data_IF_072178261340
#
_entry.id   IF_072178261340
#
_cell.length_a   1.000
_cell.length_b   1.000
_cell.length_c   1.000
_cell.angle_alpha   90.00
_cell.angle_beta   90.00
_cell.angle_gamma   90.00
#
_symmetry.space_group_name_H-M   'P 1'
#
loop_
_entity.id
_entity.type
_entity.pdbx_description
1 polymer ?
#
# COMPACT_ATOMS: atom_id res chain seq x y z
N UNK A 1 -2.57 2.05 27.73
CA UNK A 1 -3.30 1.57 26.19
C UNK A 1 -1.79 0.75 25.18
N UNK A 2 -2.30 -0.24 24.67
CA UNK A 2 -1.09 -0.82 23.77
C UNK A 2 -0.86 -0.35 22.91
N UNK A 3 -0.03 -0.80 22.14
CA UNK A 3 0.56 -0.51 20.71
C UNK A 3 -0.26 -1.66 19.72
N UNK A 4 -0.85 -0.93 18.89
CA UNK A 4 -1.83 -1.95 17.87
C UNK A 4 -0.93 -2.17 16.47
N UNK A 5 -0.63 -1.53 15.79
CA UNK A 5 -0.02 -1.69 14.47
C UNK A 5 1.74 -1.60 14.33
N UNK A 6 1.94 -2.70 13.64
CA UNK A 6 3.61 -3.19 13.45
C UNK A 6 4.38 -2.14 12.54
N UNK A 7 5.52 -2.25 12.57
CA UNK A 7 6.45 -1.78 11.26
C UNK A 7 5.69 -2.11 9.86
N UNK A 8 5.45 -1.51 8.78
CA UNK A 8 5.19 -2.68 7.62
C UNK A 8 3.43 -2.34 7.38
N UNK A 9 2.50 -2.56 8.51
CA UNK A 9 1.38 -3.21 8.38
C UNK A 9 0.53 -1.91 7.49
N UNK A 10 -0.36 -2.33 6.75
CA UNK A 10 -0.59 -1.52 5.94
C UNK A 10 -2.42 -0.95 6.68
N UNK A 11 -2.25 0.77 6.70
CA UNK A 11 -3.50 1.14 7.42
C UNK A 11 -3.86 2.35 6.57
N UNK A 12 -4.81 2.73 6.56
CA UNK A 12 -6.13 3.97 6.55
C UNK A 12 -6.40 4.95 7.72
N UNK A 13 -6.59 5.83 7.16
CA UNK A 13 -7.82 6.78 7.90
C UNK A 13 -8.80 6.14 8.05
N UNK A 14 -9.64 6.24 9.32
CA UNK A 14 -10.89 6.01 9.45
C UNK A 14 -11.86 6.63 8.89
N UNK A 15 -11.44 7.36 8.18
CA UNK A 15 -12.59 8.64 7.65
C UNK A 15 -12.57 7.56 5.53
N UNK A 16 -11.82 6.73 5.66
CA UNK A 16 -11.86 5.97 4.09
C UNK A 16 -13.02 5.34 3.86
N UNK A 17 -13.80 5.30 2.68
CA UNK A 17 -14.79 4.73 2.55
C UNK A 17 -15.10 3.41 2.27
N UNK A 18 -14.14 2.57 2.44
CA UNK A 18 -13.78 1.31 2.35
C UNK A 18 -13.65 0.65 3.61
N UNK A 19 -13.89 1.86 4.86
CA UNK A 19 -13.88 1.21 6.06
C UNK A 19 -15.56 0.92 6.23
N UNK A 20 -16.29 1.56 5.68
CA UNK A 20 -17.51 1.07 6.28
C UNK A 20 -18.87 0.85 5.05
N UNK A 21 -18.14 0.92 3.66
CA UNK A 21 -19.24 0.55 2.45
C UNK A 21 -18.87 -1.04 2.29
N UNK A 22 -20.12 -1.25 2.63
CA UNK A 22 -19.93 -2.81 2.75
C UNK A 22 -20.16 -3.30 1.25
N UNK A 23 -20.87 -2.74 0.32
CA UNK A 23 -20.27 -3.43 -1.19
C UNK A 23 -18.90 -2.85 -1.87
N UNK A 24 -18.30 -2.79 -1.23
CA UNK A 24 -16.80 -2.18 -1.19
C UNK A 24 -16.28 -1.06 -2.60
N UNK A 25 -17.49 -0.50 -2.95
CA UNK A 25 -17.28 0.40 -3.62
C UNK A 25 -17.30 2.10 -3.26
N UNK A 26 -16.54 2.97 -3.62
CA UNK A 26 -16.27 4.27 -3.29
C UNK A 26 -17.44 5.14 -3.67
N UNK A 27 -18.05 5.81 -3.20
CA UNK A 27 -19.44 6.59 -3.31
C UNK A 27 -18.58 8.48 -3.13
N UNK A 28 -17.53 8.35 -3.14
CA UNK A 28 -17.06 9.78 -2.82
C UNK A 28 -16.10 10.30 -3.93
N UNK A 29 -15.70 11.44 -3.71
CA UNK A 29 -14.99 12.13 -4.82
C UNK A 29 -13.55 11.71 -4.76
N UNK A 30 -13.11 12.10 -5.55
CA UNK A 30 -11.95 10.97 -5.95
C UNK A 30 -9.96 11.06 -5.17
N UNK A 31 -10.58 12.78 -4.84
CA UNK A 31 -9.61 13.74 -4.80
C UNK A 31 -9.35 13.94 -3.24
N UNK A 32 -10.65 13.42 -2.43
CA UNK A 32 -10.86 13.40 -1.09
C UNK A 32 -10.48 11.94 0.12
N UNK A 33 -10.43 11.26 -0.90
CA UNK A 33 -9.83 9.77 -0.53
C UNK A 33 -8.48 9.89 0.07
N UNK A 34 -8.88 9.07 1.15
CA UNK A 34 -7.25 8.82 2.03
C UNK A 34 -6.36 7.69 1.59
N UNK A 35 -5.54 7.68 1.48
CA UNK A 35 -4.52 6.55 0.77
C UNK A 35 -4.88 5.56 1.85
N UNK A 36 -4.20 4.93 1.63
CA UNK A 36 -3.93 3.20 1.91
C UNK A 36 -1.90 3.82 2.07
N UNK A 37 -1.57 3.26 3.99
CA UNK A 37 -0.03 3.93 3.95
C UNK A 37 0.72 2.62 4.83
N UNK A 38 1.30 2.91 5.14
CA UNK A 38 2.68 1.57 5.14
C UNK A 38 3.22 1.98 6.62
N UNK A 39 2.94 1.64 7.91
CA UNK A 39 3.54 2.04 9.10
C UNK A 39 5.46 2.37 8.81
N UNK A 40 5.59 3.46 9.22
CA UNK A 40 7.03 3.64 8.73
C UNK A 40 7.64 3.34 10.81
N UNK A 41 7.23 3.91 11.30
CA UNK A 41 7.49 4.23 12.86
C UNK A 41 6.93 4.62 13.68
N UNK A 42 6.77 3.81 14.61
CA UNK A 42 5.94 3.81 15.94
C UNK A 42 6.54 4.58 17.04
N UNK A 43 5.53 5.37 17.54
CA UNK A 43 6.50 6.16 18.69
C UNK A 43 5.21 6.58 19.84
N UNK A 44 5.48 6.09 20.93
CA UNK A 44 4.95 6.03 22.27
C UNK A 44 5.14 7.30 23.36
N UNK A 45 4.66 8.47 22.73
CA UNK A 45 4.57 9.53 24.14
C UNK A 45 3.87 9.45 25.35
N UNK A 46 4.63 9.88 26.69
CA UNK A 46 4.54 9.88 27.67
C UNK A 46 3.65 10.96 28.34
N UNK A 47 3.71 12.15 27.56
CA UNK A 47 3.54 13.68 28.71
C UNK A 47 2.82 14.50 27.18
N UNK A 48 1.87 13.88 26.94
CA UNK A 48 0.95 14.88 25.95
C UNK A 48 -0.35 14.96 26.23
N UNK A 49 -0.65 16.02 25.96
CA UNK A 49 -2.09 16.57 26.55
C UNK A 49 -3.09 15.67 25.63
N UNK A 50 -3.74 14.91 26.21
CA UNK A 50 -4.67 14.21 25.32
C UNK A 50 -5.73 14.58 25.55
N UNK A 51 -6.42 15.50 26.60
CA UNK A 51 -7.94 15.66 26.91
C UNK A 51 -7.36 17.39 26.69
N UNK A 52 -8.56 17.83 25.88
CA UNK A 52 -8.61 19.72 25.65
C UNK A 52 -8.81 20.25 27.05
N UNK A 53 -7.99 21.15 27.19
CA UNK A 53 -8.16 22.53 28.23
C UNK A 53 -10.01 22.99 28.19
N UNK A 54 -10.23 23.13 26.93
CA UNK A 54 -10.82 23.71 26.85
C UNK A 54 -12.77 23.00 26.95
N UNK A 55 -12.24 21.52 26.67
CA UNK A 55 -13.45 20.82 27.19
C UNK A 55 -13.26 19.64 27.31
N UNK A 56 -13.07 19.27 28.98
CA UNK A 56 -12.11 18.51 29.75
C UNK A 56 -12.34 16.62 29.46
N UNK A 57 -13.57 16.83 28.75
CA UNK A 57 -13.90 15.25 28.37
C UNK A 57 -13.04 14.75 26.84
N UNK A 58 -13.05 16.32 25.98
CA UNK A 58 -12.75 15.77 24.86
C UNK A 58 -11.07 15.40 24.83
N UNK A 59 -11.24 13.81 23.67
CA UNK A 59 -10.25 13.42 23.85
C UNK A 59 -9.55 14.23 22.21
N UNK A 60 -8.29 14.29 22.31
CA UNK A 60 -7.84 15.57 21.10
C UNK A 60 -6.49 14.94 20.89
N UNK A 61 -5.71 13.98 21.36
CA UNK A 61 -4.83 12.68 21.46
C UNK A 61 -4.39 11.25 21.39
N UNK A 62 -3.68 10.63 21.18
CA UNK A 62 -3.25 9.80 21.77
C UNK A 62 -1.54 9.93 22.21
N UNK A 63 -1.43 8.76 23.23
CA UNK A 63 -0.28 8.40 23.40
C UNK A 63 0.93 7.97 22.25
N UNK A 64 0.18 6.98 21.65
CA UNK A 64 0.89 6.20 19.88
C UNK A 64 0.63 7.19 19.15
N UNK A 65 1.43 7.42 18.12
CA UNK A 65 1.74 7.92 16.78
C UNK A 65 2.34 7.18 16.41
N UNK A 66 2.10 7.07 14.81
CA UNK A 66 2.67 6.36 13.92
C UNK A 66 3.49 7.42 12.18
N UNK A 67 4.57 7.22 12.15
CA UNK A 67 4.84 7.56 11.11
C UNK A 67 4.01 7.16 10.00
N UNK A 68 3.61 7.32 9.03
CA UNK A 68 2.86 6.95 8.07
C UNK A 68 3.92 7.28 6.61
N UNK A 69 3.63 6.28 5.78
CA UNK A 69 4.08 6.76 4.37
C UNK A 69 2.69 5.91 3.38
N UNK A 70 2.87 6.98 2.47
CA UNK A 70 2.26 6.70 1.16
C UNK A 70 3.00 7.18 0.08
N UNK A 71 2.54 6.53 -1.05
CA UNK A 71 3.34 7.00 -2.46
C UNK A 71 2.27 8.43 -3.05
N UNK A 72 2.30 9.57 -3.29
CA UNK A 72 1.72 10.28 -4.37
C UNK A 72 1.68 10.37 -5.43
N UNK A 73 0.85 9.89 -6.33
CA UNK A 73 0.57 9.98 -8.08
C UNK A 73 0.93 11.32 -8.40
N UNK A 74 0.45 12.02 -8.10
CA UNK A 74 0.17 13.36 -8.62
C UNK A 74 1.69 14.28 -8.41
N UNK A 75 2.14 13.60 -7.35
CA UNK A 75 3.77 14.28 -7.45
C UNK A 75 4.44 13.49 -7.56
N UNK A 76 4.60 12.43 -8.02
CA UNK A 76 5.80 11.10 -8.16
C UNK A 76 6.74 10.83 -6.88
N UNK A 77 6.17 10.86 -5.75
CA UNK A 77 6.94 10.85 -4.16
C UNK A 77 6.48 10.38 -3.48
N UNK A 78 7.49 9.40 -2.60
CA UNK A 78 6.33 8.99 -1.17
C UNK A 78 6.34 10.46 0.04
N UNK A 79 5.34 10.31 0.20
CA UNK A 79 4.45 11.63 1.70
C UNK A 79 4.52 10.65 2.82
N UNK A 80 5.16 11.01 4.08
CA UNK A 80 5.16 10.94 5.28
C UNK A 80 4.28 12.01 6.23
N UNK A 81 3.17 11.29 7.12
CA UNK A 81 2.21 11.56 7.68
C UNK A 81 1.94 11.20 9.34
N UNK A 82 2.14 11.86 10.28
CA UNK A 82 1.78 11.42 11.39
C UNK A 82 0.61 11.33 11.96
N UNK A 83 0.11 10.03 12.41
CA UNK A 83 -1.19 9.83 12.58
C UNK A 83 -1.31 8.98 14.10
N UNK A 84 -2.54 9.35 14.78
CA UNK A 84 -3.01 8.71 16.06
C UNK A 84 -3.58 7.43 16.14
N UNK A 85 -3.03 6.47 17.10
CA UNK A 85 -3.66 5.07 16.76
C UNK A 85 -5.31 5.40 16.22
N UNK A 86 -6.03 6.22 17.42
CA UNK A 86 -7.39 6.13 16.81
C UNK A 86 -7.88 6.48 15.44
N UNK A 87 -7.00 6.76 15.01
CA UNK A 87 -7.52 7.70 13.71
C UNK A 87 -7.47 6.70 12.33
N UNK A 88 -6.36 5.63 12.58
CA UNK A 88 -6.15 4.79 11.66
C UNK A 88 -7.01 3.64 12.06
N UNK A 89 -6.96 2.50 10.85
CA UNK A 89 -7.97 1.31 11.04
C UNK A 89 -7.08 0.52 10.36
N UNK A 90 -6.41 -0.82 10.36
CA UNK A 90 -5.92 -1.97 10.02
C UNK A 90 -6.14 -2.20 8.75
N UNK A 91 -5.88 -2.82 7.67
CA UNK A 91 -6.44 -3.21 6.31
C UNK A 91 -7.65 -4.50 6.37
N UNK A 92 -7.47 -5.52 7.41
CA UNK A 92 -8.00 -6.42 7.67
C UNK A 92 -9.12 -5.72 8.27
N UNK A 93 -9.67 -4.39 8.60
CA UNK A 93 -10.85 -3.95 8.94
C UNK A 93 -11.71 -3.13 8.02
N UNK A 94 -11.10 -3.28 6.49
CA UNK A 94 -11.51 -3.02 5.61
C UNK A 94 -11.97 -3.87 4.17
N UNK A 95 -13.06 -3.52 4.08
CA UNK A 95 -14.02 -4.36 2.76
C UNK A 95 -13.57 -3.55 1.27
N UNK A 96 -13.36 -4.70 0.58
CA UNK A 96 -13.08 -4.55 -0.62
C UNK A 96 -14.04 -5.18 -1.71
N UNK A 97 -14.60 -5.07 -2.74
CA UNK A 97 -15.58 -4.99 -3.65
C UNK A 97 -14.94 -6.58 -3.88
N UNK A 98 -15.82 -7.62 -4.00
CA UNK A 98 -15.85 -9.06 -4.06
C UNK A 98 -16.59 -8.76 -5.80
N UNK A 99 -15.76 -8.90 -6.90
CA UNK A 99 -16.28 -8.60 -8.13
C UNK A 99 -17.51 -9.43 -8.40
N UNK A 100 -17.98 -10.69 -7.78
CA UNK A 100 -18.27 -11.40 -8.47
C UNK A 100 -18.87 -13.08 -7.31
N UNK A 101 -20.64 -12.77 -6.89
CA UNK A 101 -21.26 -13.90 -6.12
C UNK A 101 -20.41 -15.21 -7.06
N UNK A 102 -20.33 -16.16 -5.93
CA UNK A 102 -19.65 -17.20 -6.40
C UNK A 102 -17.76 -17.12 -6.49
N UNK A 103 -17.33 -17.35 -5.40
CA UNK A 103 -15.96 -17.82 -4.70
C UNK A 103 -15.66 -18.95 -5.43
N UNK A 104 -15.16 -19.30 -6.92
CA UNK A 104 -14.50 -19.97 -7.26
C UNK A 104 -13.73 -20.74 -6.25
N UNK A 105 -14.10 -21.77 -5.85
CA UNK A 105 -12.97 -23.11 -5.01
C UNK A 105 -11.96 -22.90 -4.96
N UNK A 106 -11.48 -22.25 -3.97
CA UNK A 106 -9.91 -21.25 -3.82
C UNK A 106 -9.42 -20.05 -3.85
N UNK A 107 -10.31 -19.34 -4.72
CA UNK A 107 -10.21 -18.01 -4.95
C UNK A 107 -9.93 -17.40 -3.11
N UNK A 108 -8.86 -16.30 -2.79
CA UNK A 108 -8.75 -15.39 -2.08
C UNK A 108 -8.90 -14.11 -2.29
N UNK A 109 -9.56 -13.31 -1.30
CA UNK A 109 -9.93 -11.96 -1.51
C UNK A 109 -8.77 -10.77 -1.93
N UNK A 110 -9.48 -9.84 -2.22
CA UNK A 110 -7.85 -9.26 -2.26
C UNK A 110 -7.28 -8.75 -0.58
N UNK A 111 -7.91 -8.52 0.24
CA UNK A 111 -7.18 -7.99 1.62
C UNK A 111 -6.81 -9.27 1.78
N UNK A 112 -6.81 -10.71 1.97
CA UNK A 112 -6.28 -11.57 2.12
C UNK A 112 -5.36 -11.97 1.39
N UNK A 113 -5.15 -11.74 0.16
CA UNK A 113 -3.91 -11.92 -0.71
C UNK A 113 -2.92 -10.53 -0.35
N UNK A 114 -3.63 -9.62 -0.13
CA UNK A 114 -2.62 -8.59 0.40
C UNK A 114 -1.77 -8.70 2.07
N UNK A 115 -2.77 -9.56 2.97
CA UNK A 115 -1.97 -9.73 4.07
C UNK A 115 -1.47 -10.71 3.96
N UNK A 116 -1.33 -11.67 3.27
CA UNK A 116 -0.45 -12.97 2.90
C UNK A 116 1.52 -12.13 2.20
N UNK A 117 1.05 -11.32 1.84
CA UNK A 117 2.49 -10.93 0.93
C UNK A 117 3.57 -11.24 2.02
N UNK A 118 4.64 -11.79 1.24
CA UNK A 118 5.99 -11.99 1.78
C UNK A 118 6.45 -10.85 1.59
N UNK A 119 7.44 -10.02 2.25
CA UNK A 119 8.44 -9.11 2.19
C UNK A 119 9.41 -9.48 1.02
N UNK A 120 10.07 -8.49 0.38
CA UNK A 120 10.78 -8.77 -0.88
C UNK A 120 12.24 -9.15 0.06
N UNK A 121 12.78 -10.36 -0.56
CA UNK A 121 14.11 -10.23 -0.17
C UNK A 121 15.38 -9.27 -0.91
N UNK A 122 16.42 -8.93 -0.30
CA UNK A 122 16.95 -7.61 -1.35
C UNK A 122 18.11 -8.45 -2.85
N UNK A 123 18.01 -8.15 -3.56
CA UNK A 123 18.52 -8.27 -4.56
C UNK A 123 18.72 -7.15 -6.04
N UNK A 124 19.89 -6.38 -6.28
CA UNK A 124 20.35 -5.37 -7.12
C UNK A 124 19.66 -5.66 -8.22
N UNK A 125 18.70 -4.05 -8.97
CA UNK A 125 18.27 -4.45 -10.37
C UNK A 125 16.75 -5.07 -10.14
N UNK A 126 16.46 -5.85 -8.85
CA UNK A 126 15.16 -6.80 -9.32
C UNK A 126 13.79 -5.67 -9.02
N UNK A 127 12.56 -6.01 -9.53
CA UNK A 127 11.86 -5.55 -9.69
C UNK A 127 10.93 -5.85 -8.35
N UNK A 128 10.09 -4.74 -7.72
CA UNK A 128 9.14 -4.79 -6.80
C UNK A 128 8.40 -4.08 -6.65
N UNK A 129 7.33 -4.26 -5.56
CA UNK A 129 6.01 -3.32 -5.26
C UNK A 129 5.73 -2.50 -4.35
N UNK A 130 5.53 -1.67 -3.76
CA UNK A 130 4.76 -1.11 -2.94
C UNK A 130 3.77 -1.62 -2.49
N UNK A 131 3.59 -2.39 -1.63
CA UNK A 131 2.66 -3.10 -0.55
C UNK A 131 1.26 -2.86 -1.33
N UNK A 132 0.37 -1.31 -1.15
CA UNK A 132 -0.42 -0.79 -1.28
C UNK A 132 -0.86 -0.58 -2.60
N UNK A 133 -0.13 -0.83 -3.45
CA UNK A 133 0.23 -1.45 -4.92
C UNK A 133 -1.40 -1.30 -5.52
N UNK A 134 -1.39 -2.94 -5.90
CA UNK A 134 -2.59 -3.51 -6.14
C UNK A 134 -3.90 -2.81 -5.64
N UNK A 135 -4.20 -2.54 -4.22
CA UNK A 135 -5.13 -1.84 -3.29
C UNK A 135 -5.65 -0.95 -3.80
N UNK A 136 -4.87 0.15 -4.31
CA UNK A 136 -4.83 1.27 -4.58
C UNK A 136 -5.16 1.71 -6.17
N UNK A 137 -4.74 0.26 -7.28
CA UNK A 137 -4.83 -0.07 -8.72
C UNK A 137 -6.57 -0.59 -8.62
N UNK A 138 -6.67 -0.95 -7.32
CA UNK A 138 -8.34 -1.95 -7.34
C UNK A 138 -9.54 -1.24 -6.56
N UNK A 139 -9.45 0.27 -6.35
CA UNK A 139 -9.86 0.81 -6.23
C UNK A 139 -11.37 1.06 -6.59
N UNK A 140 -12.58 0.73 -6.69
CA UNK A 140 -13.74 0.77 -7.43
C UNK A 140 -14.63 2.10 -6.96
N UNK A 141 -15.28 3.03 -7.84
CA UNK A 141 -15.74 4.05 -7.58
C UNK A 141 -17.79 3.85 -8.42
N UNK A 142 -18.11 4.41 -7.37
CA UNK A 142 -19.72 3.59 -8.14
C UNK A 142 -19.85 4.91 -9.15
N UNK A 143 -19.92 6.00 -9.32
CA UNK A 143 -19.67 7.30 -9.91
C UNK A 143 -18.80 7.15 -11.56
N UNK A 144 -17.87 6.68 -11.12
CA UNK A 144 -16.87 6.41 -12.12
C UNK A 144 -17.50 5.22 -13.69
N UNK A 145 -18.17 6.30 -14.64
CA UNK A 145 -18.78 5.40 -15.69
C UNK A 145 -20.26 5.51 -15.63
N UNK A 146 -20.97 6.52 -15.05
CA UNK A 146 -22.63 6.78 -15.27
C UNK A 146 -22.73 7.55 -16.59
N UNK A 147 -21.58 7.76 -17.58
CA UNK A 147 -21.66 8.04 -19.20
C UNK A 147 -21.87 6.72 -19.85
N UNK A 148 -22.98 6.26 -20.40
CA UNK A 148 -22.65 5.70 -21.80
C UNK A 148 -22.34 5.44 -22.73
N UNK A 149 -21.67 6.45 -22.76
CA UNK A 149 -20.20 6.45 -24.05
C UNK A 149 -19.10 6.50 -23.20
N UNK A 150 -18.57 6.61 -22.16
CA UNK A 150 -17.45 6.85 -21.04
C UNK A 150 -16.47 5.25 -21.56
N UNK A 151 -15.99 5.02 -22.10
CA UNK A 151 -14.52 4.02 -22.17
C UNK A 151 -13.57 4.32 -21.49
N UNK A 152 -13.24 5.06 -20.34
CA UNK A 152 -12.27 5.36 -20.06
C UNK A 152 -12.90 5.83 -18.61
N UNK A 153 -12.11 5.68 -17.25
CA UNK A 153 -10.85 5.02 -17.18
C UNK A 153 -11.36 4.99 -15.42
N UNK A 154 -10.32 3.59 -14.97
CA UNK A 154 -10.42 3.20 -13.52
C UNK A 154 -9.54 4.64 -12.95
N UNK A 155 -10.10 5.51 -11.79
CA UNK A 155 -9.83 6.79 -11.43
C UNK A 155 -8.58 6.60 -10.23
N UNK A 156 -7.27 6.08 -10.93
CA UNK A 156 -6.17 5.35 -10.08
C UNK A 156 -6.02 6.62 -9.26
N UNK A 157 -5.87 6.33 -7.55
CA UNK A 157 -5.80 7.18 -6.56
C UNK A 157 -4.32 6.54 -6.10
N UNK A 158 -3.49 7.17 -5.38
CA UNK A 158 -2.15 6.82 -4.92
C UNK A 158 -1.60 5.91 -5.34
N UNK A 159 -1.56 5.39 -6.40
CA UNK A 159 -0.96 4.01 -7.11
C UNK A 159 0.45 4.38 -7.67
N UNK A 160 1.39 3.85 -6.99
CA UNK A 160 2.43 3.78 -6.80
C UNK A 160 3.14 3.22 -8.02
N UNK A 161 4.19 3.89 -9.14
CA UNK A 161 5.04 2.54 -10.53
C UNK A 161 5.33 1.14 -9.68
N UNK A 162 5.72 0.55 -9.99
CA UNK A 162 6.99 -0.41 -10.28
C UNK A 162 8.18 0.40 -9.57
N UNK A 163 9.25 -0.37 -8.69
CA UNK A 163 10.25 0.15 -7.75
C UNK A 163 11.20 -0.70 -8.84
N UNK A 164 12.86 -0.12 -8.94
CA UNK A 164 13.49 -1.33 -9.35
C UNK A 164 14.79 -1.06 -7.35
N UNK A 165 14.77 -2.19 -6.78
CA UNK A 165 15.97 -2.29 -6.12
C UNK A 165 17.08 -1.76 -6.96
N UNK A 166 17.87 -0.42 -5.99
CA UNK A 166 19.04 -0.15 -6.41
C UNK A 166 19.91 -0.02 -5.20
N UNK A 167 19.87 -0.08 -3.92
CA UNK A 167 20.68 0.24 -2.61
C UNK A 167 20.00 -0.79 -1.35
N UNK A 168 21.19 -0.88 -0.44
CA UNK A 168 20.73 -1.49 0.80
C UNK A 168 21.58 -0.92 1.77
N UNK A 169 20.69 -0.67 2.63
CA UNK A 169 21.65 0.55 4.12
C UNK A 169 20.59 -0.36 4.98
N UNK A 170 21.23 -0.43 6.39
CA UNK A 170 20.87 -0.35 7.88
C UNK A 170 20.36 0.87 8.08
N UNK A 171 19.45 0.79 8.45
CA UNK A 171 18.76 2.44 9.32
C UNK A 171 19.75 2.99 10.40
N UNK A 172 19.82 3.84 9.54
CA UNK A 172 20.89 5.15 11.29
C UNK A 172 19.74 5.20 12.28
N UNK A 173 18.57 5.42 12.00
CA UNK A 173 17.84 5.51 13.22
C UNK A 173 17.43 3.86 13.71
N UNK A 174 18.02 3.98 15.01
CA UNK A 174 17.41 3.02 15.92
C UNK A 174 16.05 3.14 16.75
N UNK A 175 15.47 1.91 17.29
CA UNK A 175 14.62 2.04 18.02
C UNK A 175 15.23 2.25 19.33
N UNK A 176 14.57 3.14 20.13
CA UNK A 176 14.61 3.23 21.32
C UNK A 176 13.65 2.79 22.53
N UNK A 177 14.37 2.87 23.53
CA UNK A 177 14.26 1.97 24.85
C UNK A 177 14.14 2.98 26.15
N UNK A 178 13.17 3.00 26.80
CA UNK A 178 13.60 3.62 27.84
C UNK A 178 14.97 2.98 29.07
N UNK A 179 15.57 3.45 29.31
CA UNK A 179 16.61 2.60 30.19
C UNK A 179 16.18 2.62 31.68
N UNK A 180 15.44 2.63 32.25
CA UNK A 180 15.21 2.29 33.75
C UNK A 180 14.09 1.08 33.74
N UNK A 181 13.10 1.28 32.69
CA UNK A 181 12.02 -0.13 32.43
C UNK A 181 12.01 -0.57 31.67
N UNK A 182 12.82 -0.24 30.47
CA UNK A 182 12.59 -1.06 29.19
C UNK A 182 11.64 -0.62 28.15
N UNK A 183 10.80 -0.09 28.51
CA UNK A 183 9.92 0.62 27.57
C UNK A 183 9.94 1.06 26.38
N UNK A 184 9.08 0.36 25.25
CA UNK A 184 9.70 1.24 23.92
C UNK A 184 9.16 2.55 23.91
N UNK A 185 10.34 3.40 23.57
CA UNK A 185 9.59 4.73 23.07
C UNK A 185 9.46 5.26 21.40
N UNK A 186 10.06 4.52 20.68
CA UNK A 186 10.29 4.75 19.10
C UNK A 186 10.68 3.13 18.88
N UNK A 187 10.49 2.83 18.09
CA UNK A 187 10.43 1.53 17.01
C UNK A 187 10.73 2.02 15.57
N UNK A 188 11.68 1.52 14.88
CA UNK A 188 12.07 1.60 13.29
C UNK A 188 12.37 0.99 12.71
N UNK A 189 12.21 0.27 11.61
CA UNK A 189 12.82 -0.46 10.71
C UNK A 189 13.94 -0.54 10.84
N UNK A 190 15.03 -1.82 10.73
CA UNK A 190 16.44 -2.77 10.83
C UNK A 190 17.12 -2.08 9.53
N UNK A 191 16.64 -2.11 8.26
CA UNK A 191 16.97 -2.39 7.06
C UNK A 191 16.09 -1.48 6.27
N UNK A 192 16.48 -0.37 5.38
CA UNK A 192 16.60 0.29 4.38
C UNK A 192 16.72 -0.54 2.97
N UNK A 193 15.72 -0.42 1.65
CA UNK A 193 15.82 -0.57 0.37
C UNK A 193 16.10 0.63 -0.26
N UNK A 194 16.96 0.76 -0.98
CA UNK A 194 17.34 2.07 -1.54
C UNK A 194 15.79 1.67 -3.07
N UNK A 195 15.00 2.39 -3.73
CA UNK A 195 14.28 2.33 -4.79
C UNK A 195 14.38 3.03 -5.68
N UNK A 196 14.25 2.50 -6.72
CA UNK A 196 14.45 3.49 -7.87
C UNK A 196 13.63 3.78 -8.82
N UNK A 197 12.34 4.73 -9.20
CA UNK A 197 11.68 4.97 -10.43
C UNK A 197 12.03 6.21 -11.15
N UNK A 198 10.92 5.90 -12.56
CA UNK A 198 11.11 7.51 -13.24
C UNK A 198 9.60 8.12 -12.56
N UNK A 199 10.26 9.09 -12.43
CA UNK A 199 9.54 10.75 -11.69
C UNK A 199 8.96 11.12 -13.15
N UNK A 200 7.57 10.52 -13.17
CA UNK A 200 7.20 11.65 -14.49
C UNK A 200 6.65 13.35 -13.94
N UNK A 201 6.65 13.42 -12.62
CA UNK A 201 6.24 14.97 -12.96
C UNK A 201 7.50 16.23 -12.44
N UNK A 202 8.65 15.06 -12.27
CA UNK A 202 10.33 15.76 -12.44
C UNK A 202 11.28 15.51 -13.94
N UNK A 203 10.19 14.94 -14.81
CA UNK A 203 10.89 13.99 -15.80
C UNK A 203 12.43 13.18 -15.77
N UNK A 204 12.66 12.44 -14.43
CA UNK A 204 13.92 12.46 -14.03
C UNK A 204 13.96 11.19 -12.96
N UNK A 205 14.85 10.34 -12.92
CA UNK A 205 14.38 9.26 -11.75
C UNK A 205 14.88 9.51 -10.64
N UNK A 206 14.01 9.22 -10.19
CA UNK A 206 13.79 9.49 -8.51
C UNK A 206 14.74 8.45 -7.63
N UNK A 207 14.99 8.56 -6.16
CA UNK A 207 15.46 7.55 -5.46
C UNK A 207 15.55 7.75 -4.12
N UNK A 208 14.65 6.74 -2.84
CA UNK A 208 14.34 6.67 -2.11
C UNK A 208 14.91 5.74 -1.12
N UNK A 209 15.06 6.04 0.04
CA UNK A 209 15.35 4.69 1.11
C UNK A 209 14.21 4.83 1.66
N UNK A 210 13.89 3.57 1.71
CA UNK A 210 12.45 3.19 3.05
C UNK A 210 12.52 1.73 3.16
N UNK A 211 11.95 1.19 4.39
CA UNK A 211 11.50 -0.05 5.15
C UNK A 211 11.50 -1.04 4.12
N UNK A 212 12.41 -2.03 4.47
CA UNK A 212 12.15 -3.78 3.57
C UNK A 212 10.44 -3.80 3.51
N UNK A 213 10.40 -3.77 4.35
CA UNK A 213 8.69 -4.46 4.90
C UNK A 213 7.36 -4.02 4.33
N UNK A 214 8.14 -2.19 3.75
CA UNK A 214 7.38 -1.79 2.55
C UNK A 214 7.11 -2.47 1.56
N UNK A 215 7.60 -3.83 0.89
CA UNK A 215 8.12 -4.03 -0.23
C UNK A 215 7.90 -5.20 -0.61
N UNK A 216 6.88 -5.86 -1.79
CA UNK A 216 6.70 -7.23 -1.86
C UNK A 216 7.03 -7.48 -3.77
N UNK A 217 7.29 -8.83 -3.84
CA UNK A 217 7.71 -9.37 -5.12
C UNK A 217 6.56 -9.89 -5.62
N UNK A 218 5.70 -10.31 -4.80
CA UNK A 218 4.63 -11.24 -5.01
C UNK A 218 4.19 -10.96 -6.88
N UNK A 219 4.21 -12.84 -7.30
CA UNK A 219 3.72 -13.19 -8.35
C UNK A 219 2.22 -12.53 -8.31
N UNK A 220 1.22 -12.27 -7.39
CA UNK A 220 -0.04 -11.96 -7.41
C UNK A 220 -0.33 -10.37 -7.97
N UNK A 221 0.65 -10.08 -8.12
CA UNK A 221 0.72 -8.31 -8.53
C UNK A 221 0.69 -8.43 -10.16
N UNK A 222 2.04 -9.23 -10.97
CA UNK A 222 1.82 -9.45 -11.82
C UNK A 222 2.23 -10.97 -12.63
N UNK A 223 1.54 -11.23 -13.07
CA UNK A 223 1.33 -12.74 -14.15
C UNK A 223 2.44 -12.56 -15.03
N UNK A 224 3.12 -13.18 -15.21
CA UNK A 224 4.32 -12.96 -16.36
C UNK A 224 3.35 -12.82 -17.80
N UNK A 225 3.53 -12.84 -18.82
CA UNK A 225 3.17 -12.75 -20.38
C UNK A 225 3.29 -14.13 -20.17
N UNK A 226 2.74 -14.92 -20.51
CA UNK A 226 3.19 -16.24 -20.55
C UNK A 226 3.94 -15.96 -22.09
N UNK A 227 5.20 -16.72 -22.47
CA UNK A 227 5.83 -16.84 -23.68
C UNK A 227 4.65 -17.49 -24.55
N UNK A 228 4.06 -16.65 -25.67
CA UNK A 228 3.46 -17.35 -26.70
C UNK A 228 4.11 -18.29 -27.67
N UNK A 229 4.33 -19.59 -27.08
CA UNK A 229 5.56 -20.52 -27.79
C UNK A 229 4.27 -20.42 -29.61
N UNK A 230 5.55 -19.79 -30.20
CA UNK A 230 4.68 -20.02 -31.57
C UNK A 230 4.54 -21.21 -31.99
N UNK A 231 3.84 -22.09 -31.60
CA UNK A 231 3.65 -23.75 -32.60
C UNK A 231 2.98 -23.00 -34.16
N UNK A 232 4.23 -22.09 -34.52
CA UNK A 232 3.70 -22.41 -36.52
C UNK A 232 4.13 -23.60 -36.44
N UNK A 233 3.60 -24.68 -36.32
CA UNK A 233 3.67 -25.74 -37.46
C UNK A 233 2.16 -26.88 -37.63
N UNK A 234 2.11 -27.24 -38.68
CA UNK A 234 1.16 -27.41 -39.22
C UNK A 234 0.08 -26.50 -39.74
N UNK A 235 0.60 -26.28 -40.95
CA UNK A 235 -0.42 -26.05 -42.40
C UNK A 235 0.71 -27.21 -43.53
N UNK A 236 0.36 -27.92 -43.58
CA UNK A 236 0.65 -29.17 -44.38
C UNK A 236 0.29 -29.09 -45.65
N UNK A 237 0.77 -28.02 -46.86
CA UNK A 237 0.69 -28.40 -47.95
C UNK A 237 1.12 -30.00 -48.43
N UNK A 238 0.00 -30.32 -48.76
CA UNK A 238 -0.15 -31.03 -49.76
C UNK A 238 -1.00 -30.83 -51.35
N UNK A 239 -0.21 -30.73 -52.01
CA UNK A 239 -0.95 -30.14 -53.20
C UNK A 239 -0.82 -31.28 -54.47
N UNK A 240 -1.49 -31.96 -54.67
CA UNK A 240 -1.98 -32.97 -55.71
C UNK A 240 -1.17 -32.45 -56.79
N UNK A 241 -0.29 -33.10 -57.28
CA UNK A 241 0.25 -33.22 -58.77
C UNK A 241 -0.89 -33.77 -59.14
N UNK A 242 -1.45 -33.35 -60.50
CA UNK A 242 -2.11 -33.93 -61.88
C UNK A 242 -1.32 -33.48 -62.91
#
# INVERSE_FOLDING_TARGET
>A
MKNKFDIGDIVTLKSHPLAYQEDGEIDAYVNQIPPFMCVKEIHIEKKKQIFSSEMPSAKIADNIKYLCVYFNQHRMIFEEGYVYQDTIVLLSDVTFHNEQKELKEGHKKLVEETLDYKNSSYEFGKRIFFKTYKLEKRKKFRSAGQDSNSTTKTILTHTSPAFILNGFKLNNQKSIYNAKNGELQRKCSEELFKVLWYNAFQEKFSEEYLPKEFFTDDKRIYKPLKKIDSISKRRGIDQKKD
#
